data_IF_705799258108
#
_entry.id   IF_705799258108
#
_cell.length_a   1.000
_cell.length_b   1.000
_cell.length_c   1.000
_cell.angle_alpha   90.00
_cell.angle_beta   90.00
_cell.angle_gamma   90.00
#
_symmetry.space_group_name_H-M   'P 1'
#
loop_
_entity.id
_entity.type
_entity.pdbx_description
1 polymer ?
#
# COMPACT_ATOMS: atom_id res chain seq x y z
N UNK A 1 27.02 6.39 0.54
CA UNK A 1 25.68 6.29 1.06
C UNK A 1 25.41 6.33 2.46
N UNK A 2 24.88 7.11 3.08
CA UNK A 2 24.68 7.01 4.50
C UNK A 2 23.68 6.46 5.11
N UNK A 3 23.19 5.92 6.14
CA UNK A 3 22.40 5.00 6.88
C UNK A 3 21.47 5.59 6.81
N UNK A 4 20.02 5.33 6.99
CA UNK A 4 19.27 6.29 7.43
C UNK A 4 18.80 6.79 8.96
N UNK A 5 19.39 5.63 9.96
CA UNK A 5 19.61 6.31 11.34
C UNK A 5 21.07 7.20 11.22
N UNK A 6 21.83 6.62 10.46
CA UNK A 6 23.09 8.00 10.63
C UNK A 6 22.65 9.34 10.32
N UNK A 7 21.38 9.82 9.10
CA UNK A 7 20.88 10.88 8.79
C UNK A 7 20.22 11.50 10.09
N UNK A 8 19.14 10.36 10.44
CA UNK A 8 18.71 10.89 11.54
C UNK A 8 19.33 11.72 12.88
N UNK A 9 20.71 10.62 13.39
CA UNK A 9 21.07 10.90 14.19
C UNK A 9 22.17 12.32 14.30
N UNK A 10 22.56 12.72 12.92
CA UNK A 10 23.19 13.72 12.30
C UNK A 10 22.33 15.03 12.33
N UNK A 11 20.77 15.15 12.56
CA UNK A 11 19.74 15.66 12.39
C UNK A 11 19.55 16.33 13.89
N UNK A 12 19.02 15.05 14.57
CA UNK A 12 18.80 14.57 15.87
C UNK A 12 19.02 13.66 16.90
N UNK A 13 20.29 14.05 17.52
CA UNK A 13 21.60 13.26 17.97
C UNK A 13 20.44 12.42 19.64
N UNK A 14 20.59 11.99 19.80
CA UNK A 14 19.60 11.17 21.01
C UNK A 14 17.97 11.01 20.89
N UNK A 15 17.55 10.64 19.52
CA UNK A 15 16.19 10.96 18.76
C UNK A 15 15.23 9.81 19.32
N UNK A 16 15.90 8.71 19.96
CA UNK A 16 15.21 7.47 20.58
C UNK A 16 15.01 8.11 21.77
N UNK A 17 15.21 9.09 22.83
CA UNK A 17 14.33 9.58 23.87
C UNK A 17 13.29 10.34 23.68
N UNK A 18 12.99 10.88 22.26
CA UNK A 18 11.63 11.57 22.06
C UNK A 18 10.59 10.81 20.90
N UNK A 19 11.22 9.78 20.30
CA UNK A 19 10.40 8.61 19.44
C UNK A 19 10.70 7.55 19.54
N UNK A 20 8.78 7.17 19.52
CA UNK A 20 8.71 5.43 19.59
C UNK A 20 9.91 4.16 18.67
N UNK A 21 10.12 4.95 17.37
CA UNK A 21 11.22 4.63 16.20
C UNK A 21 11.87 5.44 15.49
N UNK A 22 12.75 4.71 15.14
CA UNK A 22 13.38 5.73 13.63
C UNK A 22 13.03 6.40 12.40
N UNK A 23 11.43 5.43 12.42
CA UNK A 23 10.69 6.00 11.02
C UNK A 23 9.59 6.99 11.45
N UNK A 24 9.44 7.42 13.14
CA UNK A 24 8.38 8.47 13.30
C UNK A 24 9.63 9.72 13.53
N UNK A 25 10.59 9.29 13.64
CA UNK A 25 11.97 10.73 13.79
C UNK A 25 12.17 11.09 12.39
N UNK A 26 12.21 9.67 11.43
CA UNK A 26 12.55 10.38 10.06
C UNK A 26 11.12 10.84 9.26
N UNK A 27 10.34 10.48 9.44
CA UNK A 27 9.31 11.35 8.66
C UNK A 27 8.81 12.65 9.81
N UNK A 28 8.77 12.67 10.77
CA UNK A 28 8.93 14.33 10.71
C UNK A 28 10.50 14.93 10.79
N UNK A 29 11.16 14.61 10.63
CA UNK A 29 12.25 15.07 10.35
C UNK A 29 12.31 15.48 8.53
N UNK A 30 11.35 15.09 7.63
CA UNK A 30 11.34 15.04 6.56
C UNK A 30 12.54 14.17 5.64
N UNK A 31 12.95 13.06 6.57
CA UNK A 31 14.30 12.74 5.36
C UNK A 31 13.77 11.58 5.00
N UNK A 32 12.29 10.84 5.67
CA UNK A 32 11.70 9.69 4.70
C UNK A 32 10.27 10.31 4.34
N UNK A 33 10.29 10.23 2.96
CA UNK A 33 8.49 10.68 2.44
C UNK A 33 7.85 9.57 2.46
N UNK A 34 7.28 8.96 3.55
CA UNK A 34 6.16 7.38 2.79
C UNK A 34 5.13 8.05 3.57
N UNK A 35 4.30 7.79 2.31
CA UNK A 35 2.96 8.14 1.91
C UNK A 35 2.71 7.05 2.36
N UNK A 36 2.02 7.06 3.74
CA UNK A 36 1.01 5.51 3.85
C UNK A 36 0.42 5.24 3.10
N UNK A 37 0.03 4.32 2.51
CA UNK A 37 -1.30 3.97 1.95
C UNK A 37 -1.89 2.83 2.28
N UNK A 38 -3.16 3.73 2.36
CA UNK A 38 -4.07 2.61 3.08
C UNK A 38 -4.06 1.08 2.94
N UNK A 39 -4.02 0.61 3.75
CA UNK A 39 -3.61 -1.18 3.88
C UNK A 39 -4.60 -1.53 2.55
N UNK A 40 -5.67 -1.23 2.63
CA UNK A 40 -6.91 -1.64 1.18
C UNK A 40 -6.13 -0.99 -0.35
N UNK A 41 -4.74 -0.32 -0.61
CA UNK A 41 -4.37 0.10 -1.38
C UNK A 41 -3.27 -0.83 -1.53
N UNK A 42 -2.49 -1.56 -0.84
CA UNK A 42 -1.93 -2.58 -1.22
C UNK A 42 -2.18 -4.28 -1.56
N UNK A 43 -3.81 -3.87 -1.55
CA UNK A 43 -4.52 -5.60 -1.44
C UNK A 43 -4.96 -5.52 -3.08
N UNK A 44 -3.72 -6.21 -3.84
CA UNK A 44 -3.87 -6.58 -5.55
C UNK A 44 -4.90 -7.11 -5.91
N UNK A 45 -5.95 -7.94 -5.03
CA UNK A 45 -6.83 -8.65 -4.74
C UNK A 45 -8.13 -7.56 -5.19
N UNK A 46 -7.70 -6.22 -4.36
CA UNK A 46 -9.12 -5.61 -4.97
C UNK A 46 -8.58 -4.51 -6.18
N UNK A 47 -7.41 -4.37 -6.36
CA UNK A 47 -6.78 -3.46 -7.19
C UNK A 47 -7.88 -4.82 -8.85
N UNK A 48 -7.55 -5.76 -8.81
CA UNK A 48 -8.19 -6.73 -9.77
C UNK A 48 -9.44 -7.45 -9.85
N UNK A 49 -10.14 -6.65 -8.62
CA UNK A 49 -11.62 -7.07 -8.70
C UNK A 49 -12.39 -6.68 -9.32
N UNK A 50 -12.33 -5.56 -10.54
CA UNK A 50 -13.32 -4.78 -11.49
C UNK A 50 -12.60 -5.51 -12.36
N UNK A 51 -11.50 -5.76 -12.99
CA UNK A 51 -10.77 -6.61 -13.81
C UNK A 51 -11.19 -8.13 -14.00
N UNK A 52 -11.42 -8.79 -12.71
CA UNK A 52 -11.89 -10.34 -12.31
C UNK A 52 -13.85 -10.23 -12.30
N UNK A 53 -14.38 -9.13 -12.47
CA UNK A 53 -15.73 -9.29 -12.37
C UNK A 53 -16.36 -8.77 -14.23
N UNK A 54 -15.39 -7.70 -14.55
CA UNK A 54 -15.04 -7.83 -16.01
C UNK A 54 -15.22 -8.92 -16.92
N UNK A 55 -14.29 -9.32 -16.74
CA UNK A 55 -13.64 -10.91 -16.84
C UNK A 55 -15.11 -12.28 -16.58
N UNK A 56 -15.47 -11.69 -15.71
CA UNK A 56 -16.55 -12.97 -15.22
C UNK A 56 -18.00 -12.97 -15.80
N UNK A 57 -18.28 -10.85 -16.19
CA UNK A 57 -19.66 -10.94 -17.19
C UNK A 57 -18.94 -11.05 -18.09
N UNK A 58 -18.32 -11.40 -19.09
CA UNK A 58 -17.50 -11.19 -20.25
C UNK A 58 -18.17 -12.74 -20.75
N UNK A 59 -17.43 -13.47 -19.43
CA UNK A 59 -17.24 -15.30 -19.50
C UNK A 59 -19.17 -15.56 -19.28
N UNK A 60 -20.34 -14.96 -19.09
CA UNK A 60 -21.42 -15.26 -18.69
C UNK A 60 -21.77 -14.96 -19.70
N UNK A 61 -21.47 -13.76 -20.34
CA UNK A 61 -22.32 -13.38 -21.86
C UNK A 61 -21.76 -13.98 -22.95
N UNK A 62 -20.18 -14.73 -23.04
CA UNK A 62 -19.79 -15.39 -24.30
C UNK A 62 -20.14 -16.81 -24.28
N UNK A 63 -19.97 -17.36 -22.83
CA UNK A 63 -20.47 -18.97 -22.79
C UNK A 63 -21.73 -19.30 -21.75
N UNK A 64 -22.31 -18.22 -20.99
CA UNK A 64 -23.40 -18.47 -20.73
C UNK A 64 -24.42 -18.73 -21.97
N UNK A 65 -24.52 -20.23 -22.42
CA UNK A 65 -26.38 -20.35 -22.80
C UNK A 65 -27.41 -20.30 -22.05
N UNK A 66 -28.59 -19.71 -22.61
CA UNK A 66 -29.81 -19.17 -21.87
C UNK A 66 -30.37 -20.55 -21.40
N UNK A 67 -30.78 -19.92 -19.77
CA UNK A 67 -31.05 -20.91 -19.33
C UNK A 67 -32.55 -20.10 -19.02
N UNK A 68 -33.23 -20.07 -20.49
CA UNK A 68 -35.04 -20.44 -20.51
C UNK A 68 -35.42 -21.43 -20.43
N UNK A 69 -35.73 -21.98 -19.24
CA UNK A 69 -36.34 -23.20 -18.67
C UNK A 69 -37.62 -22.52 -17.70
N UNK A 70 -38.71 -22.08 -18.04
CA UNK A 70 -39.77 -22.18 -17.93
C UNK A 70 -41.02 -20.77 -18.89
#
# INVERSE_FOLDING_TARGET
MKSLRAQVEELLPNWESWYPSLFHAAEDLGVIRARVCDPDSLNLHNRHRSIVDQAKAAHREQWGGDEKGS
#
